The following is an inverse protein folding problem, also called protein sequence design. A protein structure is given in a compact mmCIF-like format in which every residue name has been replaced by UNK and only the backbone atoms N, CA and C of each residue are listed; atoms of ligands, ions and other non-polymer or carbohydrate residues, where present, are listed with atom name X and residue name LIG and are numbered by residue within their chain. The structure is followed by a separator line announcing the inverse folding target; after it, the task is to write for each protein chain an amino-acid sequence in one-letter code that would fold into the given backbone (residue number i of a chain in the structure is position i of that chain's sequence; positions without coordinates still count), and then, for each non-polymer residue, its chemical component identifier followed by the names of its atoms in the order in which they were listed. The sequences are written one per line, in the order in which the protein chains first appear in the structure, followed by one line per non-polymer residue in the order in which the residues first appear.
data_IF_199291256339
#
_entry.id   IF_199291256339
#
_cell.length_a   1.000
_cell.length_b   1.000
_cell.length_c   1.000
_cell.angle_alpha   90.00
_cell.angle_beta   90.00
_cell.angle_gamma   90.00
#
_symmetry.space_group_name_H-M   'P 1'
#
loop_
_entity.id
_entity.type
_entity.pdbx_description
1 polymer ?
#
# COMPACT_ATOMS: atom_id res chain seq x y z
N UNK A 1 -22.26 0.79 19.27
CA UNK A 1 -21.82 -0.50 18.89
C UNK A 1 -20.72 -0.68 19.49
N UNK A 2 -20.58 -1.61 20.49
CA UNK A 2 -19.55 -2.35 21.56
C UNK A 2 -18.78 -3.59 20.38
N UNK A 3 -17.52 -3.29 20.32
CA UNK A 3 -16.55 -4.43 20.15
C UNK A 3 -16.40 -5.39 21.09
N UNK A 4 -16.66 -7.15 20.64
CA UNK A 4 -16.44 -8.16 21.41
C UNK A 4 -15.58 -9.02 20.80
N UNK A 5 -14.33 -9.59 21.47
CA UNK A 5 -13.67 -10.28 21.62
C UNK A 5 -12.89 -10.87 22.87
N UNK A 6 -12.27 -12.27 22.93
CA UNK A 6 -12.12 -13.03 23.89
C UNK A 6 -10.54 -13.52 23.11
N UNK A 7 -9.60 -13.86 24.41
CA UNK A 7 -8.61 -14.24 23.68
C UNK A 7 -8.64 -15.55 24.70
N UNK A 8 -8.61 -16.96 24.04
CA UNK A 8 -8.50 -18.27 24.67
C UNK A 8 -7.69 -18.54 26.08
N UNK A 9 -7.97 -19.72 26.78
CA UNK A 9 -7.37 -19.58 27.72
C UNK A 9 -6.51 -20.62 27.57
N UNK A 10 -5.93 -20.80 26.83
CA UNK A 10 -4.53 -21.86 26.22
C UNK A 10 -3.15 -20.78 26.10
N UNK A 11 -3.74 -19.31 25.81
CA UNK A 11 -3.06 -18.58 25.15
C UNK A 11 -2.84 -17.79 26.13
N UNK A 12 -1.41 -18.01 26.44
CA UNK A 12 -0.92 -17.13 27.72
C UNK A 12 -0.29 -15.50 27.28
N UNK A 13 -1.32 -14.44 27.66
CA UNK A 13 -1.04 -13.45 27.16
C UNK A 13 -0.53 -12.58 28.49
N UNK A 14 0.46 -11.33 27.92
CA UNK A 14 1.18 -10.84 29.42
C UNK A 14 -0.31 -9.44 29.82
N UNK A 15 -0.41 -9.10 30.91
CA UNK A 15 -1.20 -8.35 31.23
C UNK A 15 -1.01 -6.77 30.14
N UNK A 16 0.29 -6.46 29.59
CA UNK A 16 0.22 -4.77 29.61
C UNK A 16 0.25 -5.70 27.80
N UNK A 17 0.01 -6.51 27.26
CA UNK A 17 -0.61 -7.10 25.74
C UNK A 17 -1.58 -7.17 26.02
N UNK A 18 -2.84 -7.42 26.84
CA UNK A 18 -4.41 -7.01 27.08
C UNK A 18 -4.76 -5.44 27.05
N UNK A 19 -4.06 -5.32 27.88
CA UNK A 19 -4.50 -3.51 27.82
C UNK A 19 -4.20 -3.12 26.57
N UNK A 20 -2.95 -3.46 25.55
CA UNK A 20 -2.68 -2.78 24.21
C UNK A 20 -3.84 -3.34 23.56
N UNK A 21 -4.03 -4.13 23.99
CA UNK A 21 -5.18 -4.90 22.64
C UNK A 21 -6.61 -4.23 23.22
N UNK A 22 -7.11 -3.87 24.06
CA UNK A 22 -8.14 -3.53 24.45
C UNK A 22 -8.28 -1.57 24.40
N UNK A 23 -7.72 -1.35 23.68
CA UNK A 23 -7.11 0.01 23.47
C UNK A 23 -7.07 0.15 22.17
N UNK A 24 -6.61 -0.60 21.37
CA UNK A 24 -6.59 -0.70 19.82
C UNK A 24 -7.94 -1.46 19.26
N UNK A 25 -8.70 -3.01 19.75
CA UNK A 25 -10.12 -2.68 19.60
C UNK A 25 -10.94 -1.99 19.96
N UNK A 26 -11.35 -0.55 19.94
CA UNK A 26 -12.05 -0.07 20.25
C UNK A 26 -12.96 0.25 18.66
N UNK A 27 -14.10 0.45 19.24
CA UNK A 27 -15.25 0.83 17.44
C UNK A 27 -15.44 2.15 17.15
N UNK A 28 -14.73 2.97 18.09
CA UNK A 28 -14.73 4.67 17.65
C UNK A 28 -13.22 5.21 17.40
N UNK A 29 -13.16 5.34 16.58
CA UNK A 29 -11.81 5.54 15.92
C UNK A 29 -11.12 6.34 16.36
N UNK A 30 -11.85 7.72 17.39
CA UNK A 30 -11.20 8.78 18.23
C UNK A 30 -11.07 8.56 19.43
N UNK A 31 -11.44 7.27 19.74
CA UNK A 31 -11.17 6.61 21.16
C UNK A 31 -9.87 5.50 20.92
N UNK A 32 -9.59 5.20 19.60
CA UNK A 32 -8.36 4.31 19.49
C UNK A 32 -7.27 4.61 19.91
N UNK A 33 -6.16 4.00 20.69
CA UNK A 33 -4.92 4.25 21.02
C UNK A 33 -4.63 4.54 19.77
N UNK A 34 -3.34 5.76 19.35
CA UNK A 34 -2.85 6.39 18.89
C UNK A 34 -1.65 5.35 18.71
N UNK A 35 -0.64 5.85 17.04
CA UNK A 35 0.87 5.17 17.01
C UNK A 35 1.53 5.44 18.01
N UNK A 36 1.72 6.76 17.88
CA UNK A 36 2.53 7.13 18.91
C UNK A 36 2.60 7.31 20.13
N UNK A 37 1.37 6.45 21.06
CA UNK A 37 0.93 5.94 22.22
C UNK A 37 1.10 4.58 22.34
N UNK A 38 0.69 3.69 21.15
CA UNK A 38 1.55 2.83 20.85
C UNK A 38 3.13 2.32 21.29
N UNK A 39 3.34 3.53 20.64
CA UNK A 39 5.58 3.07 20.71
C UNK A 39 5.81 3.66 21.72
N UNK A 40 4.84 4.47 22.55
CA UNK A 40 5.31 4.50 24.31
C UNK A 40 4.66 3.18 25.02
N UNK A 41 3.98 2.83 24.89
CA UNK A 41 3.21 1.53 25.42
C UNK A 41 4.45 0.40 25.79
N UNK A 42 4.34 0.16 27.76
CA UNK A 42 5.57 -1.09 28.33
C UNK A 42 5.46 -1.65 26.95
N UNK A 43 4.45 -2.52 27.08
CA UNK A 43 4.47 -3.63 26.20
C UNK A 43 5.31 -3.81 24.82
N UNK A 44 5.16 -2.64 24.02
CA UNK A 44 6.06 -2.54 22.79
C UNK A 44 7.45 -2.19 22.98
N UNK A 45 7.61 -1.56 24.46
CA UNK A 45 8.90 -1.16 24.79
C UNK A 45 9.80 -2.66 25.17
N UNK A 46 9.25 -3.36 26.05
CA UNK A 46 9.42 -4.79 26.42
C UNK A 46 10.04 -5.72 25.69
N UNK A 47 10.97 -5.45 24.52
CA UNK A 47 11.88 -6.74 23.66
C UNK A 47 12.17 -5.95 22.37
N UNK A 48 12.32 -4.48 21.87
CA UNK A 48 12.29 -3.57 20.53
C UNK A 48 14.06 -3.89 20.76
N UNK A 49 14.38 -4.39 19.74
CA UNK A 49 15.99 -4.06 19.36
C UNK A 49 15.80 -2.66 19.39
N UNK A 50 17.13 -2.10 20.00
CA UNK A 50 17.83 -1.23 19.92
C UNK A 50 17.54 0.03 18.53
N UNK A 51 18.24 -1.47 17.90
CA UNK A 51 18.21 -0.21 16.61
C UNK A 51 16.50 -0.08 15.43
N UNK A 52 15.26 -1.00 16.02
CA UNK A 52 13.89 -0.73 15.70
C UNK A 52 13.60 0.74 15.90
N UNK A 53 14.14 0.93 17.54
CA UNK A 53 14.08 2.21 18.77
C UNK A 53 14.57 3.60 18.12
N UNK A 54 15.81 3.37 17.50
CA UNK A 54 16.93 4.08 17.10
C UNK A 54 16.35 4.50 15.56
N UNK A 55 16.23 3.44 14.66
CA UNK A 55 16.19 3.44 13.24
C UNK A 55 14.03 4.27 12.92
N UNK A 56 13.60 5.01 13.84
CA UNK A 56 12.89 5.73 14.21
C UNK A 56 12.67 6.66 14.83
N UNK A 57 13.71 7.22 15.36
CA UNK A 57 14.30 8.57 16.11
C UNK A 57 15.37 9.42 15.38
N UNK A 58 16.11 8.81 14.11
CA UNK A 58 16.44 8.83 13.18
C UNK A 58 15.54 8.51 12.48
N UNK A 59 15.11 9.51 11.56
CA UNK A 59 13.98 9.08 10.75
C UNK A 59 14.44 7.33 10.10
N UNK A 60 13.71 6.70 9.61
CA UNK A 60 14.21 5.49 8.80
C UNK A 60 14.58 6.87 7.28
N UNK A 61 15.57 7.43 7.58
CA UNK A 61 16.44 7.94 6.56
C UNK A 61 15.76 6.60 5.29
N UNK A 62 14.86 6.79 4.57
CA UNK A 62 14.67 7.25 3.06
C UNK A 62 16.07 6.21 2.62
N UNK A 63 16.26 4.35 3.30
CA UNK A 63 16.79 4.03 3.03
C UNK A 63 15.97 3.14 2.43
N UNK A 64 14.84 2.79 2.64
CA UNK A 64 13.64 2.28 1.92
C UNK A 64 13.42 3.38 0.71
N UNK A 65 13.79 4.33 0.30
CA UNK A 65 14.14 5.53 -0.41
C UNK A 65 15.51 5.53 -0.57
N UNK A 66 16.64 4.12 -0.53
CA UNK A 66 17.89 4.01 -1.16
C UNK A 66 17.34 4.84 -2.43
N UNK A 67 17.92 5.91 -2.79
CA UNK A 67 17.25 6.67 -3.91
C UNK A 67 16.67 5.42 -5.16
N UNK A 68 15.51 6.07 -5.28
CA UNK A 68 15.41 5.59 -6.92
C UNK A 68 16.72 6.46 -7.35
N UNK A 69 17.52 5.46 -7.53
CA UNK A 69 18.49 5.78 -8.73
C UNK A 69 17.75 6.76 -9.77
N UNK A 70 16.71 6.13 -10.47
CA UNK A 70 16.50 6.78 -10.96
C UNK A 70 15.17 8.14 -10.64
N UNK A 71 15.57 9.51 -11.09
CA UNK A 71 15.15 10.62 -11.26
C UNK A 71 13.28 10.39 -11.31
N UNK A 72 12.73 11.34 -11.23
CA UNK A 72 11.40 11.27 -11.35
C UNK A 72 11.02 11.68 -12.78
N UNK A 73 11.67 12.22 -13.29
CA UNK A 73 11.62 11.97 -14.74
C UNK A 73 12.14 11.02 -16.03
N UNK A 74 12.78 9.91 -15.17
CA UNK A 74 13.42 8.83 -15.54
C UNK A 74 11.83 7.60 -15.67
N UNK A 75 11.52 7.73 -14.09
CA UNK A 75 9.91 7.17 -13.63
C UNK A 75 9.19 7.67 -15.02
N UNK A 76 8.62 8.76 -14.99
CA UNK A 76 7.95 8.90 -15.78
C UNK A 76 8.02 8.88 -17.20
N UNK A 77 9.03 8.60 -17.72
CA UNK A 77 9.51 8.31 -19.23
C UNK A 77 9.35 6.60 -18.97
N UNK A 78 9.61 5.92 -18.26
CA UNK A 78 9.50 4.56 -18.23
C UNK A 78 8.02 4.45 -18.17
N UNK A 79 6.76 4.98 -17.58
CA UNK A 79 5.68 5.06 -17.65
C UNK A 79 5.12 5.35 -19.05
N UNK A 80 5.48 6.47 -19.69
CA UNK A 80 5.37 6.75 -20.85
C UNK A 80 4.88 5.61 -21.86
N UNK A 81 6.81 5.26 -21.92
CA UNK A 81 7.46 4.02 -22.57
C UNK A 81 6.38 2.75 -22.42
N UNK A 82 5.46 2.53 -21.30
CA UNK A 82 5.15 1.53 -21.33
C UNK A 82 3.22 1.19 -21.67
N UNK A 83 3.12 2.88 -21.61
CA UNK A 83 1.62 3.09 -22.35
C UNK A 83 1.72 2.37 -24.04
N UNK A 84 3.21 2.18 -24.27
CA UNK A 84 2.61 2.02 -26.35
C UNK A 84 2.71 0.31 -25.87
N UNK A 85 1.64 -0.45 -26.75
CA UNK A 85 1.76 -1.52 -26.95
C UNK A 85 2.81 -2.18 -27.59
N UNK A 86 4.09 -2.79 -27.34
CA UNK A 86 5.48 -3.42 -27.61
C UNK A 86 4.85 -3.50 -29.33
N UNK A 87 5.96 -3.45 -30.23
CA UNK A 87 5.63 -4.03 -32.18
C UNK A 87 6.51 -5.33 -31.55
N UNK A 88 5.57 -5.95 -31.18
CA UNK A 88 6.36 -7.67 -31.48
C UNK A 88 5.36 -8.26 -32.76
N UNK A 89 6.24 -8.27 -33.65
CA UNK A 89 5.95 -8.94 -35.04
C UNK A 89 5.20 -8.10 -36.50
N UNK A 90 6.13 -7.29 -36.29
CA UNK A 90 5.84 -7.09 -37.61
C UNK A 90 7.43 -6.91 -38.77
N UNK A 91 7.89 -8.24 -39.11
CA UNK A 91 8.87 -8.31 -39.89
C UNK A 91 8.23 -9.58 -40.68
N UNK A 92 7.30 -9.00 -41.84
CA UNK A 92 7.25 -9.22 -43.32
C UNK A 92 7.23 -10.80 -43.84
N UNK A 93 5.94 -10.94 -44.43
CA UNK A 93 5.41 -11.16 -45.64
C UNK A 93 6.21 -12.80 -45.95
N UNK A 94 5.08 -13.82 -46.22
CA UNK A 94 4.87 -14.99 -46.66
C UNK A 94 4.46 -16.47 -45.90
N UNK A 95 3.64 -16.44 -45.15
CA UNK A 95 2.65 -17.87 -44.84
C UNK A 95 1.29 -17.77 -44.11
N UNK A 96 -0.09 -17.49 -44.90
CA UNK A 96 -0.98 -18.16 -45.28
C UNK A 96 -1.23 -18.89 -43.77
N UNK A 97 -2.19 -19.09 -42.88
CA UNK A 97 -3.83 -19.38 -43.60
C UNK A 97 -4.51 -18.54 -42.15
N UNK A 98 -5.31 -17.91 -42.50
CA UNK A 98 -6.69 -17.66 -41.47
C UNK A 98 -7.11 -16.41 -41.79
N UNK A 99 -8.29 -16.71 -42.77
CA UNK A 99 -9.11 -15.93 -42.90
C UNK A 99 -10.19 -15.93 -42.24
N UNK A 100 -11.17 -15.11 -42.02
CA UNK A 100 -11.97 -14.66 -40.62
C UNK A 100 -12.57 -12.77 -40.96
N UNK A 101 -12.86 -12.32 -41.58
CA UNK A 101 -13.73 -10.80 -42.03
C UNK A 101 -15.22 -11.05 -41.54
N UNK A 102 -15.65 -10.96 -40.51
CA UNK A 102 -16.97 -10.65 -40.19
C UNK A 102 -17.09 -9.20 -39.74
N UNK A 103 -17.73 -8.08 -40.42
CA UNK A 103 -17.95 -6.62 -40.12
C UNK A 103 -19.28 -6.56 -38.88
N UNK A 104 -18.81 -5.92 -38.28
CA UNK A 104 -20.12 -4.47 -37.79
C UNK A 104 -20.52 -5.40 -36.58
N UNK A 105 -20.40 -4.79 -35.21
CA UNK A 105 -21.45 -4.41 -34.58
C UNK A 105 -20.60 -3.75 -33.03
N UNK A 106 -20.49 -2.44 -33.05
CA UNK A 106 -20.90 -1.49 -32.11
C UNK A 106 -21.90 -1.68 -30.97
N UNK A 107 -20.47 -1.74 -29.69
CA UNK A 107 -21.08 -1.62 -28.57
C UNK A 107 -20.08 -0.68 -27.72
N UNK A 108 -19.96 0.73 -27.71
CA UNK A 108 -19.81 1.71 -26.81
C UNK A 108 -19.66 0.88 -25.34
N UNK A 109 -18.68 0.43 -24.95
CA UNK A 109 -18.72 0.17 -23.30
C UNK A 109 -17.65 1.31 -22.92
N UNK A 110 -19.00 2.57 -22.52
CA UNK A 110 -18.90 3.63 -21.37
C UNK A 110 -18.43 3.11 -20.53
N UNK A 111 -17.04 2.91 -19.98
CA UNK A 111 -16.31 2.68 -18.51
C UNK A 111 -16.21 4.25 -18.03
N UNK A 112 -16.69 4.59 -17.47
CA UNK A 112 -17.41 5.76 -16.48
C UNK A 112 -16.26 6.00 -15.13
N UNK A 113 -15.71 7.01 -14.74
CA UNK A 113 -14.69 6.91 -14.11
C UNK A 113 -14.73 6.46 -12.51
N UNK A 114 -14.68 6.36 -11.53
CA UNK A 114 -14.59 6.24 -10.68
C UNK A 114 -13.46 5.71 -9.65
N UNK A 115 -12.47 7.00 -10.08
CA UNK A 115 -10.94 6.95 -9.75
C UNK A 115 -11.45 7.87 -8.69
N UNK A 116 -12.01 7.52 -7.47
CA UNK A 116 -11.99 8.49 -6.06
C UNK A 116 -10.27 8.89 -5.52
N UNK A 117 -10.79 10.41 -5.44
CA UNK A 117 -9.72 11.32 -5.04
C UNK A 117 -9.93 11.49 -3.95
N UNK A 118 -8.68 11.17 -3.12
CA UNK A 118 -8.48 11.61 -1.55
C UNK A 118 -7.34 10.94 -1.10
N UNK A 119 -6.31 11.33 -0.56
CA UNK A 119 -5.96 12.66 -0.51
C UNK A 119 -4.25 12.77 -0.23
N UNK A 120 -3.64 14.04 -0.82
CA UNK A 120 -2.86 14.82 0.48
C UNK A 120 -2.05 14.62 0.82
N UNK A 121 -0.57 14.82 0.81
CA UNK A 121 0.42 15.11 1.06
C UNK A 121 0.97 16.64 0.92
N UNK A 122 -0.20 17.57 1.59
CA UNK A 122 0.10 19.02 1.60
C UNK A 122 1.22 18.91 2.33
N UNK A 123 2.32 19.65 1.26
CA UNK A 123 3.71 20.76 1.94
C UNK A 123 3.10 21.92 2.41
N UNK A 124 3.37 22.08 3.25
CA UNK A 124 3.02 23.47 4.40
C UNK A 124 4.36 23.84 5.00
N UNK A 125 4.77 24.75 4.23
CA UNK A 125 5.77 25.94 4.40
C UNK A 125 7.00 25.60 5.17
#
# INVERSE_FOLDING_TARGET
MSVQYSIPDYVRVSADCRHLLSHIFVANPSKRISIAEIKKHPWFLKNMPKELVEGEKTNYENTSCDQSLQSVDEINRIIQEAKTPGDGLTTNKESMIGSGSLDQDDDEIDLEDEIESSRDCGRQV
#
